data_IF_904205875990
#
_entry.id   IF_904205875990
#
_cell.length_a   1.000
_cell.length_b   1.000
_cell.length_c   1.000
_cell.angle_alpha   90.00
_cell.angle_beta   90.00
_cell.angle_gamma   90.00
#
_symmetry.space_group_name_H-M   'P 1'
#
loop_
_entity.id
_entity.type
_entity.pdbx_description
1 polymer ?
#
# COMPACT_ATOMS: atom_id res chain seq x y z
N UNK A 1 -0.09 -18.08 -7.55
CA UNK A 1 0.70 -17.39 -8.51
C UNK A 1 0.72 -16.21 -7.85
N UNK A 2 1.98 -15.92 -7.83
CA UNK A 2 2.84 -14.38 -7.23
C UNK A 2 2.32 -13.21 -7.61
N UNK A 3 1.49 -12.37 -7.40
CA UNK A 3 0.92 -11.03 -8.01
C UNK A 3 1.77 -9.63 -6.66
N UNK A 4 2.33 -8.86 -8.00
CA UNK A 4 3.20 -8.01 -7.05
C UNK A 4 1.85 -6.24 -7.25
N UNK A 5 1.24 -6.54 -8.32
CA UNK A 5 0.33 -5.59 -8.81
C UNK A 5 -1.42 -6.26 -8.77
N UNK A 6 -2.27 -5.24 -8.21
CA UNK A 6 -3.73 -5.46 -8.24
C UNK A 6 -4.14 -4.08 -8.52
N UNK A 7 -5.42 -3.77 -9.20
CA UNK A 7 -6.01 -2.77 -9.22
C UNK A 7 -7.40 -2.82 -8.79
N UNK A 8 -7.84 -1.94 -7.39
CA UNK A 8 -9.03 -2.30 -7.05
C UNK A 8 -10.25 -1.12 -7.11
N UNK A 9 -11.28 -1.46 -7.25
CA UNK A 9 -12.20 -0.57 -7.26
C UNK A 9 -12.89 -0.13 -5.85
N UNK A 10 -12.21 0.71 -4.89
CA UNK A 10 -12.84 1.14 -3.80
C UNK A 10 -14.26 2.05 -3.92
N UNK A 11 -15.60 1.40 -3.66
CA UNK A 11 -16.94 2.12 -3.00
C UNK A 11 -17.13 2.26 -1.51
N UNK A 12 -16.79 3.56 -1.20
CA UNK A 12 -16.87 3.42 0.10
C UNK A 12 -18.45 3.69 0.30
N UNK A 13 -19.17 3.27 1.49
CA UNK A 13 -20.87 3.46 1.79
C UNK A 13 -20.99 4.64 1.65
N UNK A 14 -23.06 4.82 1.17
CA UNK A 14 -23.18 5.70 1.08
C UNK A 14 -23.71 6.43 2.48
N UNK A 15 -24.35 8.04 2.84
CA UNK A 15 -24.47 8.30 4.57
C UNK A 15 -26.54 7.93 3.70
N UNK A 16 -26.27 7.84 5.30
CA UNK A 16 -28.33 7.37 5.60
C UNK A 16 -28.53 8.63 5.73
N UNK A 17 -30.13 8.70 4.92
CA UNK A 17 -30.78 9.94 4.78
C UNK A 17 -31.31 10.32 5.86
N UNK A 18 -31.40 11.78 6.06
CA UNK A 18 -32.18 12.43 7.65
C UNK A 18 -33.81 11.99 7.54
N UNK A 19 -34.14 12.27 8.64
CA UNK A 19 -35.63 12.17 8.72
C UNK A 19 -36.41 12.87 8.89
N UNK A 20 -38.22 13.16 7.97
CA UNK A 20 -38.91 13.90 7.98
C UNK A 20 -39.85 13.22 9.15
N UNK A 21 -39.83 13.81 10.72
CA UNK A 21 -40.69 13.53 11.69
C UNK A 21 -40.89 14.05 12.79
N UNK A 22 -42.39 14.43 12.73
CA UNK A 22 -43.11 15.18 14.36
C UNK A 22 -43.44 14.36 15.32
N UNK A 23 -43.20 14.48 16.62
CA UNK A 23 -44.16 14.15 17.60
C UNK A 23 -45.11 14.00 17.32
N UNK A 24 -46.09 12.36 17.69
CA UNK A 24 -47.38 12.57 18.04
C UNK A 24 -47.96 11.46 19.02
N UNK A 25 -48.51 12.36 20.37
CA UNK A 25 -48.67 11.98 21.52
C UNK A 25 -50.03 11.99 21.59
N UNK A 26 -50.52 11.53 23.02
CA UNK A 26 -52.37 11.78 23.14
C UNK A 26 -52.05 12.99 24.46
N UNK A 27 -52.77 13.47 23.36
CA UNK A 27 -52.86 15.15 24.21
C UNK A 27 -51.99 16.31 23.57
N UNK A 28 -51.49 15.46 22.73
CA UNK A 28 -50.25 16.95 22.08
C UNK A 28 -50.54 17.07 20.62
N UNK A 29 -51.45 18.22 20.07
CA UNK A 29 -51.92 17.70 18.09
C UNK A 29 -50.91 18.23 17.80
N UNK A 30 -50.13 19.45 18.14
CA UNK A 30 -49.24 19.99 17.42
C UNK A 30 -47.58 19.61 17.71
N UNK A 31 -47.17 18.19 18.05
CA UNK A 31 -45.87 17.79 18.10
C UNK A 31 -44.79 18.44 17.52
N UNK A 32 -44.39 19.24 17.96
CA UNK A 32 -42.29 19.43 17.45
C UNK A 32 -41.96 18.52 16.50
N UNK A 33 -40.68 18.96 15.35
CA UNK A 33 -39.96 17.71 15.02
C UNK A 33 -38.94 17.17 15.67
N UNK A 34 -39.51 15.69 15.52
CA UNK A 34 -38.63 14.88 16.22
C UNK A 34 -38.11 14.08 15.06
N UNK A 35 -37.55 14.15 13.67
CA UNK A 35 -36.34 13.17 12.54
C UNK A 35 -35.41 13.20 13.64
N UNK A 36 -34.43 12.00 13.09
CA UNK A 36 -33.47 11.79 13.80
C UNK A 36 -32.49 11.99 12.15
N UNK A 37 -31.08 11.88 12.36
CA UNK A 37 -30.16 12.45 11.37
C UNK A 37 -30.19 10.70 10.79
N UNK A 38 -29.36 10.58 9.53
CA UNK A 38 -28.82 9.95 9.21
C UNK A 38 -27.68 9.12 9.54
N UNK A 39 -27.01 7.76 9.82
CA UNK A 39 -25.74 7.57 9.80
C UNK A 39 -24.91 7.95 8.56
N UNK A 40 -23.42 8.19 9.38
CA UNK A 40 -22.57 8.21 8.03
C UNK A 40 -22.42 6.74 7.57
N UNK A 41 -21.87 6.55 6.07
CA UNK A 41 -21.54 5.62 5.53
C UNK A 41 -20.26 5.09 5.83
N UNK A 42 -19.82 3.74 5.63
CA UNK A 42 -18.55 2.96 5.98
C UNK A 42 -17.60 3.28 5.01
N UNK A 43 -16.36 3.32 5.63
CA UNK A 43 -14.96 3.94 4.93
C UNK A 43 -14.36 2.00 4.35
N UNK A 44 -13.54 2.40 2.72
CA UNK A 44 -12.50 1.32 2.91
C UNK A 44 -11.40 1.71 3.40
N UNK A 45 -10.60 0.71 4.18
CA UNK A 45 -9.46 0.98 5.17
C UNK A 45 -8.45 -0.18 4.37
N UNK A 46 -7.26 0.03 4.00
CA UNK A 46 -6.23 -0.88 4.05
C UNK A 46 -5.49 -0.86 4.73
N UNK A 47 -4.93 -2.12 5.11
CA UNK A 47 -4.48 -2.64 6.24
C UNK A 47 -3.27 -3.26 6.03
N UNK A 48 -2.13 -3.26 6.33
CA UNK A 48 -0.50 -3.62 5.89
C UNK A 48 -0.31 -4.81 7.18
N UNK A 49 -0.55 -6.26 6.25
CA UNK A 49 -0.83 -7.24 6.93
C UNK A 49 0.63 -7.94 7.13
N UNK A 50 1.54 -8.38 7.86
CA UNK A 50 2.77 -8.74 7.65
C UNK A 50 3.15 -10.38 7.16
N UNK A 51 1.67 -10.67 7.52
CA UNK A 51 1.53 -12.41 6.83
C UNK A 51 1.34 -12.64 5.81
N UNK A 52 0.73 -11.45 4.70
CA UNK A 52 0.61 -11.61 3.31
C UNK A 52 1.96 -11.15 3.10
N UNK A 53 2.05 -11.94 1.54
CA UNK A 53 3.56 -11.92 0.69
C UNK A 53 3.26 -11.18 -0.37
N UNK A 54 2.17 -11.21 -1.01
CA UNK A 54 1.61 -10.88 -2.61
C UNK A 54 0.41 -10.36 -2.32
N UNK A 55 -0.45 -10.02 -3.83
CA UNK A 55 -1.53 -8.94 -4.07
C UNK A 55 -2.19 -10.09 -4.72
N UNK A 56 -2.40 -11.39 -4.85
CA UNK A 56 -2.91 -12.24 -5.06
C UNK A 56 -4.22 -12.28 -4.42
N UNK A 57 -5.16 -12.12 -3.21
CA UNK A 57 -6.05 -11.95 -2.50
C UNK A 57 -6.65 -10.86 -2.88
N UNK A 58 -6.47 -9.61 -3.24
CA UNK A 58 -6.98 -8.78 -3.47
C UNK A 58 -7.29 -8.62 -5.11
N UNK A 59 -6.05 -9.29 -6.05
CA UNK A 59 -6.17 -9.39 -7.22
C UNK A 59 -7.50 -10.23 -7.90
N UNK A 60 -8.16 -11.11 -6.87
CA UNK A 60 -9.35 -11.88 -6.89
C UNK A 60 -10.46 -11.65 -6.92
N UNK A 61 -10.51 -10.42 -5.49
CA UNK A 61 -11.52 -9.49 -5.30
C UNK A 61 -11.60 -8.24 -5.50
N UNK A 62 -11.47 -7.94 -7.10
CA UNK A 62 -11.02 -6.27 -7.26
C UNK A 62 -12.41 -5.07 -6.47
N UNK A 63 -13.00 -5.75 -6.58
CA UNK A 63 -14.16 -4.80 -5.80
C UNK A 63 -14.62 -5.08 -4.39
N UNK A 64 -13.84 -3.76 -4.20
CA UNK A 64 -14.23 -3.70 -2.14
C UNK A 64 -15.54 -2.31 -2.20
N UNK A 65 -16.35 -3.14 -1.42
CA UNK A 65 -17.87 -1.99 -0.89
C UNK A 65 -17.98 -2.17 0.42
N UNK A 66 -17.80 -0.83 0.90
CA UNK A 66 -18.12 -0.74 2.40
C UNK A 66 -19.67 -0.37 2.48
N UNK A 67 -20.24 -0.64 3.59
CA UNK A 67 -21.56 -0.99 4.00
C UNK A 67 -21.98 1.06 4.25
N UNK A 68 -23.47 1.25 3.60
CA UNK A 68 -24.32 2.22 3.44
C UNK A 68 -24.54 2.52 4.89
N UNK A 69 -24.37 3.85 5.80
CA UNK A 69 -25.26 3.95 6.43
C UNK A 69 -26.58 4.41 6.88
N UNK A 70 -27.38 4.01 7.85
CA UNK A 70 -28.66 3.48 7.95
C UNK A 70 -29.28 5.29 7.83
N UNK A 71 -31.44 5.22 7.32
CA UNK A 71 -31.61 6.57 7.60
C UNK A 71 -31.95 6.66 9.08
N UNK A 72 -32.11 7.99 9.52
CA UNK A 72 -32.51 8.35 10.60
C UNK A 72 -34.36 8.35 10.78
N UNK A 73 -34.86 7.81 11.89
CA UNK A 73 -36.04 7.67 11.82
C UNK A 73 -36.83 8.82 13.25
N UNK A 74 -38.24 8.29 13.26
CA UNK A 74 -38.98 9.52 14.27
C UNK A 74 -38.14 9.25 15.80
N UNK A 75 -38.61 10.04 16.24
CA UNK A 75 -38.55 9.89 17.72
C UNK A 75 -37.45 9.99 17.94
N UNK A 76 -36.50 11.33 17.30
CA UNK A 76 -34.90 11.71 17.11
C UNK A 76 -33.97 10.50 17.35
N UNK A 77 -34.46 9.20 16.85
CA UNK A 77 -33.21 8.23 16.09
C UNK A 77 -32.43 8.48 14.98
N UNK A 78 -31.05 8.31 15.65
CA UNK A 78 -30.01 8.58 14.36
C UNK A 78 -30.02 7.00 13.65
N UNK A 79 -29.60 7.34 12.58
CA UNK A 79 -29.76 5.73 11.77
C UNK A 79 -28.23 5.20 11.88
N UNK A 80 -27.69 3.78 12.44
CA UNK A 80 -26.44 3.26 12.04
C UNK A 80 -25.70 3.63 11.41
N UNK A 81 -23.99 4.32 11.48
CA UNK A 81 -23.70 4.24 10.64
C UNK A 81 -22.94 2.60 9.93
N UNK A 82 -22.59 2.95 9.15
CA UNK A 82 -22.45 1.77 7.96
C UNK A 82 -20.71 1.38 8.77
N UNK A 83 -20.57 -0.04 8.59
CA UNK A 83 -19.19 -1.04 8.99
C UNK A 83 -18.25 -0.13 7.36
N UNK A 84 -17.03 0.05 8.20
CA UNK A 84 -15.46 0.72 7.66
C UNK A 84 -15.67 -1.13 6.71
N UNK A 85 -14.75 -1.59 5.83
CA UNK A 85 -14.43 -2.73 5.19
C UNK A 85 -12.93 -2.33 4.90
N UNK A 86 -12.46 -3.42 5.53
CA UNK A 86 -10.73 -3.37 5.89
C UNK A 86 -10.38 -4.37 4.38
N UNK A 87 -9.29 -4.20 3.79
CA UNK A 87 -8.62 -5.18 2.38
C UNK A 87 -7.48 -4.92 3.57
N UNK A 88 -6.98 -6.35 3.36
CA UNK A 88 -5.22 -6.71 4.19
C UNK A 88 -4.65 -6.71 2.38
N UNK A 89 -3.53 -6.41 3.00
CA UNK A 89 -2.32 -5.86 1.92
C UNK A 89 -1.36 -6.32 2.49
N UNK A 90 -0.07 -6.46 1.65
CA UNK A 90 1.63 -6.90 1.88
C UNK A 90 1.84 -5.60 2.67
N UNK A 91 2.52 -5.89 3.50
CA UNK A 91 3.33 -4.63 4.19
C UNK A 91 4.77 -4.21 2.99
N UNK A 92 4.64 -2.63 2.80
CA UNK A 92 5.06 -2.17 1.64
C UNK A 92 4.56 -2.03 0.12
N UNK A 93 3.45 -2.11 0.52
CA UNK A 93 2.17 -2.17 -0.52
C UNK A 93 2.10 -0.16 -0.40
N UNK A 94 2.23 -0.19 -2.08
CA UNK A 94 2.06 1.55 -2.80
C UNK A 94 0.65 1.21 -3.29
N UNK A 95 0.20 2.33 -3.18
CA UNK A 95 -1.41 2.81 -2.96
C UNK A 95 -0.98 4.19 -4.15
N UNK A 96 -1.71 3.95 -5.59
CA UNK A 96 -1.65 5.01 -6.48
C UNK A 96 -2.78 5.74 -6.99
N UNK A 97 -3.37 6.41 -7.49
CA UNK A 97 -4.17 6.85 -8.13
C UNK A 97 -4.10 6.51 -9.41
N UNK A 98 -5.46 7.28 -10.35
CA UNK A 98 -5.73 6.49 -12.03
C UNK A 98 -4.59 7.02 -12.64
N UNK A 99 -3.94 8.44 -12.53
CA UNK A 99 -3.00 8.82 -12.55
C UNK A 99 -1.67 8.88 -12.36
N UNK A 100 -1.18 7.57 -11.80
CA UNK A 100 -0.20 6.80 -11.15
C UNK A 100 0.47 7.66 -9.99
N UNK A 101 -0.24 8.74 -9.73
CA UNK A 101 0.10 9.44 -8.27
C UNK A 101 0.65 9.00 -7.12
N UNK A 102 1.00 8.72 -6.23
CA UNK A 102 1.66 7.93 -5.04
C UNK A 102 0.42 8.53 -3.92
N UNK A 103 -0.58 7.75 -3.03
CA UNK A 103 -1.53 8.27 -2.48
C UNK A 103 -0.88 8.38 -0.77
N UNK A 104 -0.50 6.91 -0.87
CA UNK A 104 0.10 5.79 0.29
C UNK A 104 0.96 5.15 -0.13
N UNK A 105 1.93 5.05 1.36
CA UNK A 105 3.04 3.79 1.02
C UNK A 105 2.89 3.05 2.46
N UNK A 106 2.65 2.24 2.05
CA UNK A 106 2.06 1.26 3.35
C UNK A 106 3.29 0.42 4.11
N UNK A 107 4.12 1.22 4.30
CA UNK A 107 5.50 0.37 4.77
C UNK A 107 5.77 -0.22 5.99
N UNK A 108 5.08 -0.03 6.66
CA UNK A 108 4.50 -0.59 8.31
C UNK A 108 3.83 -1.42 8.60
N UNK A 109 4.21 -2.71 9.50
CA UNK A 109 3.06 -3.72 9.64
C UNK A 109 2.07 -2.77 10.71
N UNK A 110 0.79 -3.18 9.88
CA UNK A 110 -0.55 -2.79 10.96
C UNK A 110 -1.07 -1.39 10.57
N UNK A 111 -0.02 -0.57 9.57
CA UNK A 111 -0.44 0.58 8.69
C UNK A 111 -1.64 0.73 8.15
N UNK A 112 -2.57 1.85 8.58
CA UNK A 112 -3.67 1.78 8.45
C UNK A 112 -3.69 2.92 7.39
N UNK A 113 -4.44 3.00 5.90
CA UNK A 113 -4.69 4.07 5.72
C UNK A 113 -6.27 4.04 4.74
N UNK A 114 -7.30 5.19 5.05
CA UNK A 114 -8.51 4.82 4.43
C UNK A 114 -8.40 5.78 2.87
N UNK A 115 -8.62 4.54 2.27
CA UNK A 115 -8.64 4.85 0.92
C UNK A 115 -9.80 5.90 -0.27
N UNK A 116 -11.04 5.33 0.37
CA UNK A 116 -12.37 5.88 0.12
C UNK A 116 -12.63 6.33 1.15
N UNK A 117 -13.36 7.41 1.44
CA UNK A 117 -14.43 7.91 2.78
C UNK A 117 -15.79 7.46 2.18
N UNK A 118 -16.03 7.29 3.37
CA UNK A 118 -17.64 7.38 3.64
C UNK A 118 -18.79 8.60 3.09
N UNK A 119 -19.59 8.37 2.49
CA UNK A 119 -20.90 9.37 2.42
C UNK A 119 -21.18 9.93 4.18
N UNK A 120 -21.28 11.03 4.55
CA UNK A 120 -21.80 11.65 5.67
C UNK A 120 -23.23 11.49 5.41
N UNK A 121 -23.84 11.49 6.40
CA UNK A 121 -25.25 11.30 7.21
C UNK A 121 -25.88 12.48 6.68
N UNK A 122 -27.32 12.46 6.53
CA UNK A 122 -27.93 13.30 6.13
C UNK A 122 -28.46 13.96 7.30
N UNK A 123 -28.53 15.56 7.66
CA UNK A 123 -29.53 16.17 8.67
C UNK A 123 -30.87 15.85 8.51
N UNK A 124 -31.50 14.96 9.90
CA UNK A 124 -32.90 15.07 10.46
C UNK A 124 -33.89 16.54 10.33
N UNK A 125 -34.57 16.69 9.89
CA UNK A 125 -35.94 17.81 9.80
C UNK A 125 -35.70 18.69 11.69
N UNK A 126 -35.23 18.30 12.97
CA UNK A 126 -34.84 18.86 14.05
C UNK A 126 -34.17 19.89 13.94
N UNK A 127 -33.32 19.48 13.37
CA UNK A 127 -31.82 20.11 13.27
C UNK A 127 -32.35 21.38 12.21
N UNK A 128 -33.26 21.75 11.70
CA UNK A 128 -33.66 22.49 10.72
C UNK A 128 -34.65 23.74 11.84
N UNK A 129 -35.19 23.35 12.74
CA UNK A 129 -35.89 24.06 13.61
C UNK A 129 -35.13 25.19 14.31
N UNK A 130 -35.96 26.63 14.12
CA UNK A 130 -35.73 27.77 14.15
C UNK A 130 -36.52 28.29 15.04
N UNK A 131 -36.44 29.79 15.23
CA UNK A 131 -37.11 30.22 16.10
C UNK A 131 -38.36 31.11 15.84
N UNK A 132 -38.15 31.09 14.27
CA UNK A 132 -39.02 31.87 13.44
C UNK A 132 -40.13 30.26 12.98
N UNK A 133 -39.13 29.19 12.26
CA UNK A 133 -39.50 27.94 11.49
C UNK A 133 -39.70 26.78 12.57
N UNK A 134 -40.69 26.69 13.62
CA UNK A 134 -40.77 26.33 14.50
C UNK A 134 -40.87 24.62 13.80
N UNK A 135 -41.97 24.00 12.78
CA UNK A 135 -41.83 22.86 12.31
C UNK A 135 -41.33 22.74 10.96
N UNK A 136 -40.09 22.57 10.81
CA UNK A 136 -39.66 22.32 9.83
C UNK A 136 -39.93 21.05 9.03
N UNK A 137 -40.45 20.99 7.35
CA UNK A 137 -40.72 19.69 6.45
C UNK A 137 -39.61 19.69 5.67
N UNK A 138 -38.58 20.01 6.21
CA UNK A 138 -36.98 19.48 5.08
C UNK A 138 -35.83 18.57 5.94
N UNK A 139 -35.37 17.58 5.16
CA UNK A 139 -34.45 16.69 5.99
C UNK A 139 -33.42 16.63 4.61
N UNK A 140 -32.02 16.34 4.71
CA UNK A 140 -31.36 16.25 4.15
C UNK A 140 -30.98 14.89 3.88
N UNK A 141 -30.18 14.78 2.32
CA UNK A 141 -29.95 12.95 1.91
C UNK A 141 -28.66 13.06 2.73
N UNK A 142 -28.13 11.78 2.89
CA UNK A 142 -26.90 11.28 2.76
C UNK A 142 -26.41 11.34 2.02
N UNK A 143 -24.94 11.95 2.32
CA UNK A 143 -23.80 12.23 0.78
C UNK A 143 -23.49 11.06 0.38
N UNK A 144 -22.98 10.61 -0.54
CA UNK A 144 -22.37 10.20 -1.29
C UNK A 144 -20.97 9.63 -1.24
N UNK A 145 -20.46 8.26 -0.97
CA UNK A 145 -19.22 7.87 -0.35
C UNK A 145 -18.54 7.88 -1.83
N UNK A 146 -17.36 8.09 -1.71
CA UNK A 146 -16.47 7.89 -2.74
C UNK A 146 -16.02 6.80 -3.33
N UNK A 147 -15.93 7.30 -4.38
CA UNK A 147 -15.75 5.75 -5.56
C UNK A 147 -14.40 6.04 -6.52
N UNK A 148 -13.47 4.98 -6.11
CA UNK A 148 -11.90 5.38 -6.62
C UNK A 148 -11.38 3.92 -7.32
N UNK A 149 -10.94 4.13 -8.36
CA UNK A 149 -9.85 3.04 -8.88
C UNK A 149 -8.45 3.44 -8.60
N UNK A 150 -7.59 2.17 -7.74
CA UNK A 150 -6.84 2.46 -7.01
C UNK A 150 -6.12 1.26 -7.73
N UNK A 151 -4.22 1.80 -8.05
CA UNK A 151 -3.27 1.04 -8.25
C UNK A 151 -2.54 0.31 -7.14
N UNK A 152 -2.75 -0.66 -6.50
CA UNK A 152 -1.90 -1.35 -5.78
C UNK A 152 -0.58 -1.81 -6.14
N UNK A 153 0.63 -1.37 -6.02
CA UNK A 153 2.37 -2.17 -6.12
C UNK A 153 2.82 -2.30 -5.02
N UNK A 154 3.40 -3.76 -4.48
CA UNK A 154 3.90 -3.84 -3.98
C UNK A 154 5.54 -3.30 -4.42
N UNK A 155 5.96 -2.76 -3.52
CA UNK A 155 7.72 -2.74 -3.19
C UNK A 155 8.30 -3.70 -3.01
N UNK A 156 8.03 -5.00 -3.31
CA UNK A 156 8.57 -5.88 -2.70
C UNK A 156 10.18 -5.90 -2.31
N UNK A 157 9.93 -6.18 -0.70
CA UNK A 157 11.06 -6.14 0.11
C UNK A 157 11.71 -7.45 -0.23
N UNK A 158 12.91 -7.62 -0.76
CA UNK A 158 13.62 -8.74 -0.34
C UNK A 158 14.12 -8.92 1.00
N UNK A 159 13.87 -10.15 1.38
CA UNK A 159 14.61 -10.18 2.98
C UNK A 159 15.97 -10.87 3.08
N UNK A 160 16.41 -11.23 1.58
CA UNK A 160 17.78 -11.84 1.47
C UNK A 160 18.23 -11.71 0.55
N UNK A 161 19.43 -10.91 -0.31
CA UNK A 161 19.97 -10.85 -1.57
C UNK A 161 20.92 -11.58 -1.98
N UNK A 162 21.23 -12.36 -3.31
CA UNK A 162 22.66 -12.86 -3.42
C UNK A 162 23.52 -12.16 -4.54
N UNK A 163 24.61 -11.75 -3.64
CA UNK A 163 26.14 -11.29 -4.33
C UNK A 163 26.74 -12.25 -4.78
N UNK A 164 27.76 -11.72 -5.65
CA UNK A 164 28.73 -12.65 -6.05
C UNK A 164 29.43 -12.34 -7.71
N UNK A 165 30.27 -12.85 -8.10
CA UNK A 165 30.67 -12.39 -9.55
C UNK A 165 29.66 -13.19 -10.44
N UNK A 166 29.69 -12.87 -11.63
CA UNK A 166 28.72 -13.27 -12.93
C UNK A 166 29.07 -14.90 -13.07
N UNK A 167 28.73 -15.69 -12.81
CA UNK A 167 28.43 -17.06 -13.39
C UNK A 167 29.05 -18.28 -12.32
N UNK A 168 29.11 -17.60 -10.97
CA UNK A 168 28.87 -18.09 -9.84
C UNK A 168 27.81 -18.81 -9.13
N UNK A 169 26.45 -18.96 -10.00
CA UNK A 169 25.79 -19.83 -9.92
C UNK A 169 24.34 -19.21 -9.05
N UNK A 170 24.65 -17.85 -8.97
CA UNK A 170 23.56 -16.96 -8.30
C UNK A 170 21.85 -17.60 -8.79
N UNK A 171 21.72 -17.53 -9.88
CA UNK A 171 20.45 -18.21 -10.54
C UNK A 171 20.12 -19.32 -10.13
N UNK A 172 21.23 -20.30 -10.52
CA UNK A 172 21.10 -21.57 -9.97
C UNK A 172 20.60 -21.79 -8.63
N UNK A 173 20.98 -21.15 -7.86
CA UNK A 173 20.97 -20.93 -6.21
C UNK A 173 19.62 -20.64 -6.13
N UNK A 174 19.00 -19.94 -6.60
CA UNK A 174 17.88 -19.13 -6.37
C UNK A 174 16.98 -20.36 -6.68
N UNK A 175 16.89 -20.95 -8.04
CA UNK A 175 15.88 -21.48 -8.69
C UNK A 175 16.03 -23.14 -7.53
N UNK A 176 17.12 -23.43 -7.04
CA UNK A 176 17.02 -24.25 -6.31
C UNK A 176 16.33 -24.27 -4.68
N UNK A 177 16.76 -23.10 -4.37
CA UNK A 177 16.14 -22.96 -2.97
C UNK A 177 14.61 -22.71 -3.11
N UNK A 178 14.08 -21.83 -4.45
CA UNK A 178 12.54 -21.27 -4.41
C UNK A 178 11.79 -22.93 -4.75
N UNK A 179 10.43 -22.88 -4.03
CA UNK A 179 9.63 -23.61 -4.31
C UNK A 179 8.80 -23.58 -5.48
N UNK A 180 8.82 -22.10 -5.98
CA UNK A 180 7.84 -21.70 -7.32
C UNK A 180 8.77 -21.74 -7.99
N UNK A 181 9.25 -21.49 -9.72
CA UNK A 181 9.65 -21.05 -10.81
C UNK A 181 10.37 -19.43 -10.23
N UNK A 182 11.40 -18.50 -10.03
CA UNK A 182 11.89 -17.68 -9.95
C UNK A 182 11.27 -16.70 -10.70
N UNK A 183 10.59 -15.35 -10.76
CA UNK A 183 10.13 -14.63 -11.04
C UNK A 183 11.27 -13.79 -11.60
N UNK A 184 11.04 -13.29 -12.99
CA UNK A 184 11.28 -11.95 -13.34
C UNK A 184 10.29 -10.66 -12.65
N UNK A 185 11.07 -9.48 -12.27
CA UNK A 185 10.24 -8.14 -11.77
C UNK A 185 10.58 -7.39 -12.91
N UNK A 186 9.31 -6.82 -13.08
CA UNK A 186 9.06 -5.83 -14.11
C UNK A 186 9.11 -5.04 -13.37
N UNK A 187 10.35 -3.95 -13.05
CA UNK A 187 10.71 -2.54 -12.94
C UNK A 187 10.14 -1.47 -13.25
N UNK A 188 9.48 -0.41 -13.30
CA UNK A 188 9.60 0.69 -14.04
C UNK A 188 10.56 1.65 -14.45
N UNK A 189 11.46 1.36 -13.50
CA UNK A 189 13.28 2.42 -13.66
C UNK A 189 14.15 1.53 -13.47
N UNK A 190 14.23 0.10 -13.82
CA UNK A 190 15.09 -0.93 -13.82
C UNK A 190 15.41 -1.12 -15.09
N UNK A 191 16.95 -1.38 -15.48
CA UNK A 191 17.36 -1.77 -17.20
C UNK A 191 17.61 -2.92 -16.96
N UNK A 192 17.33 -3.59 -15.66
CA UNK A 192 18.34 -5.28 -15.72
C UNK A 192 17.20 -5.09 -14.60
N UNK A 193 16.05 -6.27 -15.04
CA UNK A 193 15.06 -7.21 -13.99
C UNK A 193 15.66 -8.08 -13.21
N UNK A 194 15.49 -7.66 -12.04
CA UNK A 194 15.90 -8.60 -10.45
C UNK A 194 15.19 -10.00 -10.86
N UNK A 195 15.46 -11.22 -10.55
CA UNK A 195 14.61 -12.07 -9.99
C UNK A 195 14.80 -12.25 -8.44
N UNK A 196 13.19 -12.99 -8.29
CA UNK A 196 12.66 -13.26 -7.16
C UNK A 196 12.45 -14.74 -7.11
N UNK A 197 13.06 -14.74 -5.74
CA UNK A 197 12.43 -16.18 -5.25
C UNK A 197 11.92 -16.62 -3.99
N UNK A 198 10.62 -17.15 -4.15
CA UNK A 198 10.04 -17.18 -2.48
C UNK A 198 10.94 -18.48 -1.88
N UNK A 199 11.23 -18.68 -0.78
CA UNK A 199 12.27 -19.65 0.29
C UNK A 199 11.26 -20.23 0.96
N UNK A 200 10.35 -21.03 1.41
CA UNK A 200 10.03 -21.62 3.02
C UNK A 200 11.01 -22.19 3.78
N UNK A 201 10.90 -21.23 4.94
CA UNK A 201 11.51 -21.78 6.01
C UNK A 201 11.03 -22.87 6.60
N UNK A 202 9.99 -22.63 7.20
CA UNK A 202 9.15 -23.96 8.14
C UNK A 202 7.53 -23.30 7.93
N UNK A 203 6.70 -24.26 8.66
CA UNK A 203 5.37 -24.43 8.52
C UNK A 203 4.79 -22.45 7.78
N UNK A 204 5.03 -21.87 8.93
CA UNK A 204 4.52 -20.76 8.31
C UNK A 204 5.65 -19.43 8.22
N UNK A 205 6.45 -19.92 7.60
CA UNK A 205 7.66 -18.83 7.76
C UNK A 205 8.18 -18.72 6.15
N UNK A 206 7.70 -17.64 5.42
CA UNK A 206 8.82 -18.13 4.07
C UNK A 206 9.68 -16.54 4.14
N UNK A 207 10.38 -16.16 3.13
CA UNK A 207 12.00 -15.47 2.84
C UNK A 207 11.53 -15.18 1.28
N UNK A 208 11.77 -13.73 1.24
CA UNK A 208 11.87 -13.77 -0.12
C UNK A 208 13.65 -13.33 -0.90
N UNK A 209 13.83 -14.19 -1.60
CA UNK A 209 15.48 -14.03 -1.94
C UNK A 209 15.35 -13.70 -3.53
N UNK A 210 16.38 -12.62 -3.68
CA UNK A 210 16.92 -11.92 -4.77
C UNK A 210 17.69 -12.42 -4.85
N UNK A 211 17.89 -12.32 -6.45
CA UNK A 211 18.79 -12.62 -7.60
C UNK A 211 19.42 -11.47 -8.08
N UNK A 212 20.65 -10.65 -7.78
CA UNK A 212 21.16 -9.70 -7.79
C UNK A 212 22.38 -9.81 -9.40
N UNK A 213 21.43 -9.91 -10.43
CA UNK A 213 22.25 -9.97 -12.10
C UNK A 213 23.73 -8.46 -11.82
N UNK A 214 24.57 -8.72 -12.44
CA UNK A 214 25.64 -8.15 -13.05
C UNK A 214 26.39 -7.19 -11.61
N UNK A 215 26.44 -7.50 -10.50
CA UNK A 215 27.39 -6.42 -9.14
C UNK A 215 28.61 -5.61 -10.49
N UNK A 216 29.34 -6.34 -10.99
CA UNK A 216 30.68 -6.36 -11.70
C UNK A 216 30.77 -6.02 -12.81
N UNK A 217 29.65 -6.72 -13.73
CA UNK A 217 29.51 -6.40 -15.42
C UNK A 217 29.83 -4.64 -16.24
N UNK A 218 29.85 -3.94 -15.22
CA UNK A 218 30.32 -2.45 -15.78
C UNK A 218 31.19 -1.59 -14.77
N UNK A 219 31.55 -2.56 -13.84
CA UNK A 219 32.40 -1.77 -12.90
C UNK A 219 33.39 -1.29 -14.16
N UNK A 220 34.22 -2.23 -14.47
CA UNK A 220 35.19 -2.17 -15.49
C UNK A 220 35.49 -1.29 -16.75
N UNK A 221 34.02 -1.03 -17.16
CA UNK A 221 33.74 -0.67 -18.28
C UNK A 221 32.87 0.94 -17.83
N UNK A 222 33.18 1.58 -16.63
CA UNK A 222 32.88 2.86 -16.31
C UNK A 222 31.73 3.37 -16.85
N UNK A 223 30.69 2.21 -16.98
CA UNK A 223 28.91 2.41 -16.73
C UNK A 223 28.99 1.98 -15.18
N UNK A 224 28.84 2.22 -14.37
CA UNK A 224 28.00 1.75 -13.12
C UNK A 224 26.69 1.36 -12.93
N UNK A 225 26.50 0.31 -12.67
CA UNK A 225 25.12 -0.06 -12.45
C UNK A 225 23.90 0.88 -11.61
N UNK A 226 22.97 1.18 -12.42
CA UNK A 226 21.91 2.54 -12.48
C UNK A 226 21.67 2.49 -10.89
N UNK A 227 22.03 3.56 -10.09
CA UNK A 227 21.42 3.96 -9.10
C UNK A 227 20.05 3.58 -8.54
N UNK A 228 19.29 3.34 -9.32
CA UNK A 228 18.01 2.33 -9.34
C UNK A 228 17.90 0.82 -8.79
N UNK A 229 18.79 0.69 -9.37
CA UNK A 229 19.25 -1.00 -8.88
C UNK A 229 19.75 -1.25 -7.76
N UNK A 230 20.53 -0.15 -6.87
CA UNK A 230 20.75 -0.37 -5.82
C UNK A 230 19.97 -0.31 -4.92
N UNK A 231 18.79 0.82 -4.99
CA UNK A 231 17.84 0.83 -4.11
C UNK A 231 17.10 -0.52 -3.93
N UNK A 232 17.09 -1.15 -4.63
CA UNK A 232 16.19 -2.93 -4.45
C UNK A 232 16.88 -3.37 -2.95
N UNK A 233 18.47 -3.33 -2.99
CA UNK A 233 19.41 -4.14 -2.35
C UNK A 233 19.28 -3.14 -0.74
N UNK A 234 19.26 -2.21 -0.99
CA UNK A 234 18.81 -1.14 0.69
C UNK A 234 18.01 -1.82 1.48
N UNK A 235 17.06 -2.51 0.86
CA UNK A 235 16.08 -3.38 1.99
C UNK A 235 16.15 -4.37 1.77
N UNK A 236 17.33 -5.06 1.71
CA UNK A 236 17.67 -6.48 1.96
C UNK A 236 18.06 -6.35 2.90
N UNK A 237 17.49 -7.67 3.97
CA UNK A 237 17.88 -7.66 5.57
C UNK A 237 19.37 -8.67 6.17
N UNK A 238 19.48 -9.52 4.71
CA UNK A 238 20.64 -10.02 4.81
C UNK A 238 21.15 -10.07 3.80
N UNK A 239 22.69 -10.37 3.25
CA UNK A 239 23.55 -10.94 2.15
C UNK A 239 23.49 -12.53 1.74
N UNK A 240 23.91 -13.10 1.31
CA UNK A 240 24.28 -14.05 0.45
C UNK A 240 24.92 -13.98 -0.19
N UNK A 241 26.44 -13.98 0.27
CA UNK A 241 27.77 -13.81 -0.81
C UNK A 241 28.24 -14.80 -1.35
N UNK A 242 27.52 -15.51 -2.80
CA UNK A 242 28.50 -16.66 -3.53
C UNK A 242 29.21 -16.50 -4.36
N UNK A 243 30.06 -17.81 -3.35
CA UNK A 243 31.26 -18.07 -3.97
C UNK A 243 31.81 -19.07 -4.66
N UNK A 244 32.48 -19.30 -5.68
CA UNK A 244 32.81 -20.28 -6.34
C UNK A 244 34.05 -21.86 -5.73
N UNK A 245 33.42 -22.45 -5.48
CA UNK A 245 34.12 -23.48 -4.31
C UNK A 245 35.60 -24.13 -5.63
N UNK A 246 35.73 -23.89 -7.07
CA UNK A 246 36.46 -23.88 -8.01
C UNK A 246 37.58 -23.18 -7.77
N UNK A 247 37.73 -21.86 -6.97
CA UNK A 247 38.35 -20.70 -7.39
C UNK A 247 39.50 -21.22 -5.88
N UNK A 248 40.78 -21.11 -6.00
CA UNK A 248 41.46 -20.69 -4.86
C UNK A 248 40.76 -20.11 -3.77
N UNK A 249 41.38 -20.67 -2.58
CA UNK A 249 40.37 -19.83 -1.50
C UNK A 249 40.79 -18.12 -1.09
N UNK A 250 42.06 -18.24 -1.55
CA UNK A 250 42.70 -16.74 -1.51
C UNK A 250 42.12 -15.93 -1.99
N UNK A 251 41.89 -16.82 -3.82
CA UNK A 251 41.04 -15.55 -4.59
C UNK A 251 39.74 -15.63 -4.21
N UNK A 252 39.12 -16.39 -4.01
CA UNK A 252 37.61 -16.30 -2.95
C UNK A 252 37.68 -15.16 -2.05
N UNK A 253 38.80 -14.85 -0.75
CA UNK A 253 38.62 -13.93 -0.11
C UNK A 253 39.04 -12.57 -0.51
N UNK A 254 39.86 -12.17 -2.19
CA UNK A 254 39.93 -11.22 -2.38
C UNK A 254 38.91 -10.96 -3.18
N UNK A 255 38.18 -11.75 -3.99
CA UNK A 255 36.67 -11.56 -4.29
C UNK A 255 35.55 -11.42 -3.55
N UNK A 256 35.19 -11.83 -1.86
CA UNK A 256 34.76 -10.99 -1.07
C UNK A 256 35.03 -9.59 -0.56
N UNK A 257 36.10 -9.39 -0.74
CA UNK A 257 37.11 -8.12 -0.36
C UNK A 257 36.01 -7.05 -1.31
N UNK A 258 36.91 -7.45 -2.65
CA UNK A 258 36.57 -6.18 -3.77
C UNK A 258 34.73 -6.09 -3.45
N UNK A 259 34.09 -7.20 -3.26
CA UNK A 259 32.51 -6.73 -3.72
C UNK A 259 32.26 -5.95 -2.70
N UNK A 260 32.83 -6.05 -1.30
CA UNK A 260 32.26 -5.44 0.28
C UNK A 260 32.98 -3.92 -0.42
N UNK A 261 34.22 -3.32 -0.84
CA UNK A 261 34.63 -2.24 -1.32
C UNK A 261 33.38 -1.53 -2.05
N UNK A 262 33.14 -2.39 -3.56
CA UNK A 262 31.59 -1.79 -4.15
C UNK A 262 30.54 -1.51 -3.67
N UNK A 263 30.37 -2.47 -2.85
CA UNK A 263 29.13 -1.92 -1.87
C UNK A 263 29.12 -0.56 -0.87
N UNK A 264 30.36 -0.65 -0.11
CA UNK A 264 30.58 0.38 0.53
C UNK A 264 31.03 2.02 -0.36
N UNK A 265 31.34 1.39 -1.47
CA UNK A 265 31.52 2.85 -2.15
C UNK A 265 29.96 3.46 -2.74
N UNK A 266 28.94 2.15 -3.13
CA UNK A 266 28.01 2.92 -2.98
C UNK A 266 26.81 3.32 -2.00
N UNK A 267 26.95 2.73 -0.91
CA UNK A 267 26.62 3.22 0.11
C UNK A 267 26.60 2.11 1.68
N UNK A 268 27.09 3.07 2.29
CA UNK A 268 27.95 2.82 3.65
C UNK A 268 27.04 1.81 4.34
N UNK A 269 25.39 1.86 4.56
CA UNK A 269 24.72 0.94 5.53
C UNK A 269 24.67 -0.32 4.87
N UNK A 270 24.81 -0.01 3.30
CA UNK A 270 24.35 -1.59 2.61
C UNK A 270 25.47 -2.53 2.93
N UNK A 271 26.91 -1.92 2.80
CA UNK A 271 27.64 -2.78 3.07
C UNK A 271 28.22 -3.09 4.49
N UNK A 272 27.00 -2.91 5.71
CA UNK A 272 27.24 -3.22 6.99
C UNK A 272 26.38 -4.16 7.29
N UNK A 273 25.02 -4.59 6.10
CA UNK A 273 24.60 -5.46 6.66
C UNK A 273 25.15 -7.02 6.69
N UNK A 274 24.09 -8.10 7.73
CA UNK A 274 24.90 -8.69 7.76
C UNK A 274 24.98 -10.11 6.85
N UNK A 275 26.11 -11.04 6.48
CA UNK A 275 26.23 -11.46 5.56
C UNK A 275 26.34 -13.32 6.13
N UNK A 276 26.15 -14.15 4.55
CA UNK A 276 26.23 -15.97 5.22
C UNK A 276 27.18 -15.04 3.78
N UNK A 277 28.15 -16.58 3.95
CA UNK A 277 28.83 -16.64 2.46
C UNK A 277 28.31 -18.04 2.58
N UNK A 278 28.15 -18.36 0.91
CA UNK A 278 27.77 -19.45 0.24
C UNK A 278 28.74 -19.83 -0.52
N UNK A 279 29.20 -21.37 -0.36
CA UNK A 279 30.75 -21.84 -1.41
C UNK A 279 29.64 -22.52 -1.88
N UNK A 280 29.72 -22.36 -3.04
CA UNK A 280 28.55 -23.35 -4.46
C UNK A 280 29.85 -23.94 -5.08
N UNK A 281 29.21 -25.17 -6.41
CA UNK A 281 29.80 -25.92 -6.78
C UNK A 281 31.06 -27.06 -6.19
N UNK A 282 30.29 -27.02 -4.63
CA UNK A 282 31.06 -27.78 -4.19
C UNK A 282 31.54 -29.62 -4.74
N UNK A 283 30.42 -29.96 -5.97
CA UNK A 283 30.47 -30.96 -6.34
C UNK A 283 31.69 -31.10 -7.36
N UNK A 284 32.30 -30.01 -7.50
CA UNK A 284 33.37 -29.86 -8.38
C UNK A 284 34.50 -29.93 -7.50
N UNK A 285 34.92 -29.90 -6.36
CA UNK A 285 36.18 -30.06 -6.31
C UNK A 285 36.46 -31.41 -5.09
N UNK A 286 37.05 -32.60 -5.29
CA UNK A 286 37.13 -33.70 -4.58
C UNK A 286 36.85 -34.01 -2.86
N UNK A 287 37.55 -32.75 -2.19
CA UNK A 287 36.93 -32.47 -0.83
C UNK A 287 36.16 -32.20 -0.26
N UNK A 288 35.54 -33.22 0.85
CA UNK A 288 34.35 -32.90 1.70
C UNK A 288 33.39 -31.38 1.67
N UNK A 289 32.83 -31.06 1.47
CA UNK A 289 31.92 -29.58 1.12
C UNK A 289 32.43 -28.91 2.80
N UNK A 290 32.09 -29.46 4.05
CA UNK A 290 32.13 -29.04 5.33
C UNK A 290 34.04 -28.44 5.56
N UNK A 291 34.81 -29.35 4.71
CA UNK A 291 35.84 -28.95 5.15
C UNK A 291 36.25 -27.73 3.93
N UNK A 292 36.45 -27.79 2.80
CA UNK A 292 35.92 -26.69 1.81
C UNK A 292 35.51 -25.37 2.58
N UNK A 293 34.09 -25.24 3.56
CA UNK A 293 33.32 -24.59 4.04
C UNK A 293 34.41 -23.79 5.05
N UNK A 294 34.85 -25.17 5.99
CA UNK A 294 35.98 -24.53 7.21
C UNK A 294 37.28 -23.93 6.96
N UNK A 295 37.57 -24.58 5.45
CA UNK A 295 38.98 -23.53 4.94
C UNK A 295 38.62 -22.37 4.61
N UNK A 296 37.46 -22.01 4.00
CA UNK A 296 37.41 -20.26 3.34
C UNK A 296 37.05 -19.83 5.34
N UNK A 297 35.67 -20.34 5.82
CA UNK A 297 35.85 -19.87 7.14
C UNK A 297 36.95 -19.27 8.22
N UNK A 298 38.15 -20.03 8.04
CA UNK A 298 38.97 -19.92 8.51
C UNK A 298 39.75 -18.70 8.06
N UNK A 299 39.98 -19.01 6.69
CA UNK A 299 40.84 -17.61 6.06
C UNK A 299 39.89 -16.21 6.40
N UNK A 300 38.55 -16.33 6.22
CA UNK A 300 37.98 -14.80 6.72
C UNK A 300 37.75 -14.56 7.66
N UNK A 301 38.12 -15.84 8.67
CA UNK A 301 38.69 -15.25 10.40
C UNK A 301 39.71 -14.61 10.76
N UNK A 302 40.94 -14.96 9.77
CA UNK A 302 41.87 -14.41 9.29
C UNK A 302 42.01 -13.22 9.22
N UNK A 303 41.68 -12.43 8.53
CA UNK A 303 40.76 -11.44 8.08
C UNK A 303 40.95 -10.35 9.28
N UNK A 304 40.59 -10.98 10.58
CA UNK A 304 40.22 -10.02 11.97
C UNK A 304 39.05 -9.04 11.85
N UNK A 305 38.91 -7.70 12.25
CA UNK A 305 38.44 -6.89 12.18
C UNK A 305 38.23 -5.91 10.63
N UNK A 306 39.33 -6.31 9.88
CA UNK A 306 39.07 -6.13 8.13
C UNK A 306 37.10 -6.14 7.81
N UNK A 307 36.62 -4.81 7.53
CA UNK A 307 35.33 -4.44 6.79
C UNK A 307 34.51 -5.52 6.36
N UNK A 308 35.38 -6.08 5.58
CA UNK A 308 34.52 -7.45 4.67
C UNK A 308 34.31 -8.76 5.32
N UNK A 309 35.14 -8.55 6.96
CA UNK A 309 34.83 -9.78 7.39
C UNK A 309 33.97 -9.83 8.54
N UNK A 310 34.07 -8.24 9.07
CA UNK A 310 33.43 -7.94 9.95
C UNK A 310 32.11 -8.34 10.35
N UNK A 311 30.97 -8.17 9.26
CA UNK A 311 30.05 -8.00 8.92
C UNK A 311 29.18 -9.18 8.61
N UNK A 312 30.47 -10.52 8.48
CA UNK A 312 30.06 -11.94 8.53
C UNK A 312 29.54 -12.35 9.22
N UNK A 313 28.29 -12.58 9.46
CA UNK A 313 27.62 -13.58 10.75
C UNK A 313 28.71 -14.65 11.27
N UNK A 314 28.53 -14.89 12.38
CA UNK A 314 29.51 -15.69 13.56
C UNK A 314 28.63 -17.08 13.73
N UNK A 315 28.72 -17.95 13.93
CA UNK A 315 27.92 -19.14 14.40
C UNK A 315 28.09 -19.01 15.99
N UNK A 316 28.17 -19.96 16.67
CA UNK A 316 27.83 -20.19 18.00
C UNK A 316 29.54 -20.37 18.86
N UNK A 317 29.96 -20.73 17.74
CA UNK A 317 31.65 -21.19 18.00
C UNK A 317 32.22 -19.65 17.41
N UNK A 318 31.64 -18.58 17.17
CA UNK A 318 32.53 -17.53 16.84
C UNK A 318 33.25 -17.21 15.28
N UNK A 319 32.91 -18.50 14.70
CA UNK A 319 33.40 -18.68 13.39
C UNK A 319 32.69 -18.08 12.12
N UNK A 320 32.96 -17.50 11.33
CA UNK A 320 32.59 -16.84 10.04
C UNK A 320 31.34 -18.08 10.17
N UNK A 321 30.16 -17.92 9.53
CA UNK A 321 29.04 -18.57 8.98
C UNK A 321 29.26 -18.93 6.83
N UNK A 322 30.14 -19.97 6.82
CA UNK A 322 30.15 -20.24 5.94
C UNK A 322 29.19 -21.82 4.94
N UNK A 323 28.23 -21.68 4.15
CA UNK A 323 27.85 -22.67 3.86
C UNK A 323 28.10 -23.37 2.27
N UNK A 324 28.59 -24.86 2.48
CA UNK A 324 28.31 -25.35 1.43
C UNK A 324 27.59 -25.53 0.52
N UNK A 325 27.43 -25.50 -0.82
CA UNK A 325 26.13 -26.00 -1.35
C UNK A 325 26.37 -26.27 -2.95
N UNK A 326 25.88 -27.11 -3.64
CA UNK A 326 25.64 -27.62 -4.81
C UNK A 326 24.57 -27.39 -5.52
N UNK A 327 24.40 -26.96 -6.34
CA UNK A 327 23.37 -26.64 -7.16
C UNK A 327 22.55 -27.63 -8.13
N UNK A 328 24.06 -28.60 -8.52
CA UNK A 328 23.75 -29.77 -9.39
C UNK A 328 23.01 -30.88 -8.59
N UNK A 329 23.39 -31.30 -7.23
CA UNK A 329 23.23 -32.51 -6.43
C UNK A 329 22.09 -31.73 -5.52
N UNK A 330 21.95 -30.98 -4.87
CA UNK A 330 21.02 -30.47 -4.00
C UNK A 330 22.36 -30.37 -2.69
N UNK A 331 23.00 -30.84 -2.47
CA UNK A 331 23.60 -30.91 -1.36
C UNK A 331 23.97 -29.54 -0.55
N UNK A 332 23.78 -29.67 0.64
CA UNK A 332 23.72 -28.09 1.62
C UNK A 332 22.24 -27.16 1.13
N UNK A 333 21.74 -27.65 0.77
CA UNK A 333 20.53 -26.49 0.47
C UNK A 333 19.35 -26.45 1.58
N UNK A 334 19.42 -27.50 2.35
CA UNK A 334 18.62 -27.83 3.30
C UNK A 334 19.55 -26.96 4.64
N UNK A 335 20.74 -26.97 4.42
CA UNK A 335 21.73 -26.11 5.80
C UNK A 335 21.55 -24.89 5.36
N UNK A 336 21.21 -24.98 4.25
CA UNK A 336 21.36 -22.76 3.66
C UNK A 336 19.63 -22.37 3.86
N UNK A 337 18.98 -22.94 3.96
CA UNK A 337 17.54 -22.72 4.51
C UNK A 337 17.87 -22.97 5.45
N UNK A 338 18.44 -23.42 6.65
CA UNK A 338 18.31 -23.54 7.69
C UNK A 338 19.01 -21.93 8.35
N UNK A 339 19.92 -21.89 7.63
CA UNK A 339 20.69 -20.67 8.12
C UNK A 339 19.93 -19.37 7.85
N UNK A 340 19.29 -19.25 6.72
CA UNK A 340 17.93 -18.30 6.44
C UNK A 340 16.81 -17.69 7.35
N UNK A 341 16.15 -19.18 7.87
CA UNK A 341 15.71 -19.16 9.25
C UNK A 341 16.45 -18.70 10.67
N UNK A 342 17.46 -19.04 10.43
CA UNK A 342 18.10 -18.23 11.52
C UNK A 342 18.28 -16.89 11.62
N UNK A 343 19.04 -16.65 10.44
CA UNK A 343 19.84 -15.39 10.32
C UNK A 343 18.80 -13.64 9.65
N UNK A 344 18.09 -14.39 8.83
CA UNK A 344 17.07 -13.01 8.25
C UNK A 344 16.09 -12.85 9.38
N UNK A 345 16.60 -10.98 9.94
CA UNK A 345 15.78 -11.03 11.11
C UNK A 345 14.44 -11.01 10.99
N UNK A 346 13.63 -11.53 11.88
CA UNK A 346 12.07 -11.26 11.95
C UNK A 346 11.82 -9.63 11.57
N UNK A 347 10.95 -9.34 11.12
CA UNK A 347 10.15 -8.39 10.75
C UNK A 347 9.97 -7.35 11.73
N UNK A 348 11.08 -7.21 12.41
CA UNK A 348 10.64 -6.46 13.88
C UNK A 348 9.65 -4.76 13.10
N UNK A 349 8.80 -4.54 13.86
CA UNK A 349 8.11 -3.40 14.17
C UNK A 349 9.42 -2.40 14.33
N UNK A 350 10.54 -1.75 13.43
CA UNK A 350 11.01 -1.00 14.11
C UNK A 350 10.70 0.42 14.85
N UNK A 351 11.13 0.36 16.41
CA UNK A 351 10.96 1.33 17.32
C UNK A 351 10.13 2.58 16.77
N UNK A 352 9.62 3.18 17.17
CA UNK A 352 8.91 4.63 16.29
C UNK A 352 10.51 5.08 16.78
N UNK A 353 11.11 5.49 16.33
CA UNK A 353 12.20 6.77 15.72
C UNK A 353 10.86 7.93 15.69
N UNK A 354 10.84 8.29 16.73
CA UNK A 354 10.39 9.84 16.49
C UNK A 354 11.37 10.21 15.44
N UNK A 355 11.28 9.96 14.12
CA UNK A 355 11.93 10.83 12.91
C UNK A 355 10.34 12.27 13.50
N UNK A 356 11.08 13.27 13.77
CA UNK A 356 10.09 14.63 13.38
C UNK A 356 9.26 14.11 11.75
N UNK A 357 8.24 14.27 11.71
CA UNK A 357 7.35 13.89 10.42
C UNK A 357 7.89 15.17 10.14
N UNK A 358 9.23 14.85 9.06
CA UNK A 358 9.64 16.25 7.99
C UNK A 358 7.93 16.07 7.27
N UNK A 359 7.19 17.23 7.25
CA UNK A 359 5.92 17.56 6.64
C UNK A 359 6.24 16.85 5.72
N UNK A 360 6.32 16.17 4.87
CA UNK A 360 5.48 15.58 3.90
C UNK A 360 4.34 15.47 3.69
N UNK A 361 4.09 17.14 3.74
CA UNK A 361 2.92 17.67 3.34
C UNK A 361 2.73 16.65 2.17
N UNK A 362 1.69 15.58 2.28
CA UNK A 362 0.98 15.12 1.22
C UNK A 362 0.08 15.80 0.97
N UNK A 363 0.74 16.54 -0.21
CA UNK A 363 0.27 17.60 -1.32
C UNK A 363 -0.86 17.16 -2.31
N UNK A 364 -2.00 16.71 -1.22
CA UNK A 364 -2.89 16.53 -1.85
C UNK A 364 -3.29 17.64 -2.29
N UNK A 365 -2.98 17.49 -3.64
CA UNK A 365 -3.76 19.32 -4.33
C UNK A 365 -4.86 19.14 -3.77
N UNK A 366 -5.55 20.55 -2.79
CA UNK A 366 -6.70 20.05 -2.07
C UNK A 366 -7.79 20.21 -2.96
N UNK A 367 -8.68 19.81 -3.57
CA UNK A 367 -9.74 19.70 -4.06
C UNK A 367 -9.82 20.55 -3.18
N UNK A 368 -9.76 22.18 -3.60
CA UNK A 368 -10.10 23.31 -3.02
C UNK A 368 -10.92 23.08 -2.38
N UNK A 369 -11.12 23.50 -1.14
CA UNK A 369 -12.41 22.98 0.53
C UNK A 369 -13.65 23.42 -0.41
N UNK A 370 -14.12 22.37 -1.37
CA UNK A 370 -15.61 23.03 -2.04
C UNK A 370 -16.53 22.48 -0.88
N UNK A 371 -16.94 23.84 -0.50
CA UNK A 371 -18.20 23.94 0.36
C UNK A 371 -18.84 22.64 0.03
N UNK A 372 -19.49 22.13 1.01
CA UNK A 372 -20.01 20.44 0.78
C UNK A 372 -21.26 21.01 0.51
N UNK A 373 -21.50 21.28 -0.78
CA UNK A 373 -23.00 20.63 -1.37
C UNK A 373 -23.85 19.68 -1.59
N UNK A 374 -24.72 20.04 -0.16
CA UNK A 374 -25.76 19.46 0.48
C UNK A 374 -27.18 19.47 -0.82
N UNK A 375 -27.65 18.60 -0.34
CA UNK A 375 -28.82 18.19 -1.77
C UNK A 375 -30.34 18.50 -0.52
N UNK A 376 -31.30 18.86 -0.68
CA UNK A 376 -32.12 19.04 0.60
C UNK A 376 -33.21 19.19 -0.32
N UNK A 377 -34.25 18.19 0.45
CA UNK A 377 -35.99 17.48 0.09
C UNK A 377 -36.84 19.11 1.05
N UNK A 378 -37.03 19.69 0.29
CA UNK A 378 -38.55 20.30 0.86
C UNK A 378 -40.12 20.09 0.30
N UNK A 379 -40.69 20.92 1.05
CA UNK A 379 -42.31 21.29 0.14
C UNK A 379 -42.12 21.96 -0.94
N UNK A 380 -41.26 22.66 -1.11
CA UNK A 380 -40.94 23.32 -2.68
C UNK A 380 -40.00 22.97 -3.40
N UNK A 381 -39.75 21.43 -3.18
CA UNK A 381 -38.96 20.78 -4.62
C UNK A 381 -37.84 20.11 -3.77
N UNK A 382 -36.78 20.44 -4.79
CA UNK A 382 -35.23 19.87 -4.60
C UNK A 382 -34.33 21.47 -4.46
N UNK A 383 -33.70 20.90 -3.05
CA UNK A 383 -32.51 22.71 -3.54
C UNK A 383 -31.45 21.95 -3.13
N UNK A 384 -30.22 22.60 -3.98
CA UNK A 384 -28.83 22.57 -3.25
C UNK A 384 -28.35 23.60 -2.25
N UNK A 385 -27.26 23.64 -1.55
CA UNK A 385 -27.15 24.17 -0.55
C UNK A 385 -25.33 24.21 -0.49
N UNK A 386 -25.11 25.36 -1.06
CA UNK A 386 -23.27 25.33 -0.85
C UNK A 386 -22.93 26.37 -1.01
N UNK A 387 -22.14 27.26 -0.22
CA UNK A 387 -21.52 28.76 -0.17
C UNK A 387 -20.87 29.02 -1.65
N UNK A 388 -20.17 27.87 -1.99
CA UNK A 388 -19.42 28.60 -3.26
C UNK A 388 -20.63 28.23 -4.64
N UNK A 389 -21.28 27.48 -4.55
CA UNK A 389 -22.59 27.06 -5.91
C UNK A 389 -23.49 28.48 -5.70
N UNK A 390 -23.60 29.02 -4.48
CA UNK A 390 -24.62 29.92 -3.95
C UNK A 390 -24.00 31.22 -4.81
N UNK A 391 -22.71 31.42 -4.62
CA UNK A 391 -22.25 32.58 -4.64
C UNK A 391 -22.08 32.65 -6.15
N UNK A 392 -21.43 31.77 -7.22
CA UNK A 392 -21.04 31.42 -8.07
C UNK A 392 -22.20 31.33 -8.82
N UNK A 393 -23.45 31.06 -9.10
CA UNK A 393 -24.80 31.29 -9.47
C UNK A 393 -25.36 32.48 -9.47
N UNK A 394 -25.21 33.05 -8.36
CA UNK A 394 -25.38 34.29 -8.11
C UNK A 394 -25.05 35.67 -8.85
N UNK A 395 -23.94 35.37 -9.83
CA UNK A 395 -23.10 36.32 -10.67
C UNK A 395 -23.16 35.97 -12.34
N UNK A 396 -24.01 34.61 -12.62
CA UNK A 396 -24.30 34.62 -14.06
C UNK A 396 -25.86 34.70 -14.48
N UNK A 397 -25.60 35.14 -15.80
CA UNK A 397 -26.82 35.08 -16.10
C UNK A 397 -27.83 33.90 -16.36
N UNK A 398 -28.95 33.56 -16.78
CA UNK A 398 -29.63 32.05 -16.75
C UNK A 398 -29.01 31.04 -17.47
N UNK A 399 -28.44 31.15 -18.97
CA UNK A 399 -27.60 29.78 -19.71
C UNK A 399 -26.69 29.92 -18.81
N UNK A 400 -25.91 30.99 -18.21
CA UNK A 400 -24.38 30.25 -17.68
C UNK A 400 -24.81 29.68 -16.62
N UNK A 401 -25.78 30.15 -15.54
CA UNK A 401 -26.45 29.14 -14.37
C UNK A 401 -26.53 27.68 -14.79
N UNK A 402 -27.10 27.40 -15.98
CA UNK A 402 -27.62 26.10 -16.26
C UNK A 402 -26.81 25.23 -16.50
N UNK A 403 -25.49 25.87 -17.18
CA UNK A 403 -24.11 25.37 -17.66
C UNK A 403 -23.52 24.74 -16.26
N UNK A 404 -23.17 25.84 -15.59
CA UNK A 404 -22.58 25.87 -14.53
C UNK A 404 -23.07 24.52 -13.55
N UNK A 405 -24.53 24.72 -13.17
CA UNK A 405 -24.74 23.94 -12.51
C UNK A 405 -24.91 22.05 -12.69
N UNK A 406 -25.03 21.79 -14.36
CA UNK A 406 -24.59 20.72 -14.92
C UNK A 406 -23.09 20.28 -14.74
N UNK A 407 -22.17 21.63 -14.99
CA UNK A 407 -20.95 20.75 -14.74
C UNK A 407 -20.53 20.49 -12.96
N UNK A 408 -21.17 20.70 -12.06
CA UNK A 408 -21.31 21.06 -10.83
C UNK A 408 -21.97 19.84 -10.73
N UNK A 409 -22.44 19.34 -11.39
CA UNK A 409 -23.78 18.00 -11.17
C UNK A 409 -22.96 16.90 -11.78
N UNK A 410 -22.28 16.75 -12.45
CA UNK A 410 -20.85 16.18 -13.30
C UNK A 410 -19.84 15.86 -12.49
N UNK A 411 -19.32 16.86 -12.11
CA UNK A 411 -17.97 17.29 -11.43
C UNK A 411 -17.92 16.19 -10.00
N UNK A 412 -19.04 16.87 -9.02
CA UNK A 412 -19.28 16.04 -7.71
C UNK A 412 -20.62 14.72 -7.69
N UNK A 413 -20.54 14.23 -8.66
CA UNK A 413 -21.54 13.32 -9.13
C UNK A 413 -22.85 13.73 -8.23
N UNK A 414 -23.34 14.39 -8.15
CA UNK A 414 -24.54 14.55 -7.67
C UNK A 414 -26.39 14.38 -8.24
N UNK A 415 -25.92 13.91 -9.49
CA UNK A 415 -26.84 13.50 -10.26
C UNK A 415 -27.63 12.16 -9.66
N UNK A 416 -27.32 11.27 -8.79
CA UNK A 416 -28.25 10.32 -8.34
C UNK A 416 -28.58 10.82 -7.11
N UNK A 417 -28.25 11.98 -6.78
CA UNK A 417 -28.83 12.58 -5.16
C UNK A 417 -29.75 13.31 -5.55
N UNK A 418 -30.40 14.00 -6.97
CA UNK A 418 -30.86 15.06 -7.12
C UNK A 418 -32.37 14.04 -7.74
N UNK A 419 -32.04 13.08 -8.25
CA UNK A 419 -32.76 11.95 -8.97
C UNK A 419 -33.63 11.12 -7.69
N UNK A 420 -32.84 11.01 -6.55
CA UNK A 420 -33.80 10.41 -5.30
C UNK A 420 -34.04 11.54 -4.75
N UNK A 421 -33.84 13.24 -4.97
CA UNK A 421 -34.62 14.07 -4.54
C UNK A 421 -35.66 14.21 -5.08
N UNK A 422 -36.42 13.25 -6.03
CA UNK A 422 -37.40 13.42 -6.96
C UNK A 422 -37.16 14.77 -8.09
N UNK A 423 -35.98 15.35 -8.52
CA UNK A 423 -35.35 15.83 -9.61
C UNK A 423 -35.52 14.98 -10.74
N UNK A 424 -36.21 15.24 -11.48
CA UNK A 424 -36.51 14.49 -13.42
C UNK A 424 -35.68 15.52 -14.39
N UNK A 425 -35.66 15.41 -15.30
CA UNK A 425 -35.00 16.04 -16.82
C UNK A 425 -36.01 17.13 -16.73
N UNK A 426 -35.45 18.36 -16.89
CA UNK A 426 -36.37 19.36 -17.15
C UNK A 426 -37.24 20.52 -15.66
N UNK A 427 -36.80 19.67 -14.55
CA UNK A 427 -37.14 20.55 -13.22
C UNK A 427 -36.17 21.27 -12.75
N UNK A 428 -37.14 22.36 -12.08
CA UNK A 428 -35.96 23.30 -11.65
C UNK A 428 -35.60 23.11 -9.86
N UNK A 429 -34.31 23.53 -10.22
CA UNK A 429 -33.70 23.07 -8.82
C UNK A 429 -33.32 24.21 -8.22
N UNK A 430 -33.72 24.64 -6.96
CA UNK A 430 -33.26 25.96 -6.10
C UNK A 430 -31.83 25.79 -5.61
N UNK A 431 -31.18 27.18 -5.97
CA UNK A 431 -29.99 27.05 -5.33
C UNK A 431 -30.00 28.79 -4.45
N UNK A 432 -29.69 28.47 -3.77
CA UNK A 432 -30.19 29.43 -2.41
C UNK A 432 -31.77 30.24 -2.83
N UNK A 433 -31.48 31.98 -3.15
CA UNK A 433 -32.87 32.06 -3.47
C UNK A 433 -33.33 32.25 -5.06
N UNK A 434 -31.97 31.31 -6.24
CA UNK A 434 -32.55 31.22 -7.56
C UNK A 434 -33.09 30.05 -7.81
N UNK A 435 -33.67 29.83 -8.75
CA UNK A 435 -34.48 28.87 -9.57
C UNK A 435 -33.47 28.17 -10.21
N UNK A 436 -32.74 27.05 -10.53
CA UNK A 436 -32.38 27.25 -12.25
C UNK A 436 -32.46 25.51 -12.74
N UNK A 437 -32.73 25.63 -14.10
CA UNK A 437 -33.33 24.32 -14.65
C UNK A 437 -31.95 23.43 -14.93
N UNK A 438 -32.25 22.21 -14.50
CA UNK A 438 -31.84 21.21 -14.52
C UNK A 438 -32.33 20.26 -15.78
N UNK A 439 -31.03 20.38 -16.47
CA UNK A 439 -30.54 19.45 -17.60
C UNK A 439 -30.29 18.34 -17.65
N UNK A 440 -30.21 17.20 -17.18
CA UNK A 440 -29.00 16.30 -17.07
C UNK A 440 -29.61 15.21 -18.05
#
# INVERSE_FOLDING_TARGET
>A
MFSDRATIHAAAGRGGDGSVAFRREKYVPRGGPSGGDGGDGGSVVLVADPGLRDLNAVRRHPHVRAADGRGGEGSNRTGATGEDTEVHVPVGTQVLDEEGILLVDLARPGARAVVAHGGRGGAGNRRFRTAVRQAPRTAEFGGLGEELTLDLRLKLLADAALLGFPNVGKSSLLRRLSNARPKVADYPFTTIEPVLGVVDLAVDRQVTVMDVPGLLEGAAEGHGLGLDFLAHLERARLLLHVVDAALEPEEAVRGLVAIHAELAAYQADLARRPRIIVLNRTDLVPEPREEQAARLAGLVAALGDAPAARDVVRGDDGRPVVVGVSCATGDGVDELTAALARWVPEAEAEPEAEEELADFLVYRPGRRGGATVRVLRGEDGVRLVGAAIEDDLARLDDAAAEQLLADYVEERRLAPLLVRAGAKKGITVKVGEREVAYRA
#
